data_IF_930810324817
#
_entry.id   IF_930810324817
#
_cell.length_a   1.000
_cell.length_b   1.000
_cell.length_c   1.000
_cell.angle_alpha   90.00
_cell.angle_beta   90.00
_cell.angle_gamma   90.00
#
_symmetry.space_group_name_H-M   'P 1'
#
loop_
_entity.id
_entity.type
_entity.pdbx_description
1 polymer ?
#
# COMPACT_ATOMS: atom_id res chain seq x y z
N UNK A 1 11.43 -17.53 17.95
CA UNK A 1 11.06 -17.36 16.33
C UNK A 1 10.72 -15.84 16.47
N UNK A 2 10.90 -15.47 14.93
CA UNK A 2 11.07 -14.34 14.41
C UNK A 2 9.86 -13.27 14.73
N UNK A 3 9.88 -11.99 15.31
CA UNK A 3 8.27 -11.66 15.15
C UNK A 3 7.52 -11.55 12.98
N UNK A 4 6.35 -11.28 13.05
CA UNK A 4 6.17 -10.50 11.80
C UNK A 4 6.51 -9.30 11.15
N UNK A 5 6.99 -9.26 10.23
CA UNK A 5 7.03 -8.07 9.27
C UNK A 5 5.71 -7.37 9.09
N UNK A 6 5.45 -6.42 8.92
CA UNK A 6 4.39 -5.18 9.02
C UNK A 6 4.54 -4.72 7.84
N UNK A 7 3.88 -4.42 6.83
CA UNK A 7 3.97 -4.02 5.14
C UNK A 7 2.65 -2.88 5.57
N UNK A 8 2.50 -1.41 6.00
CA UNK A 8 1.54 -0.97 5.87
C UNK A 8 1.25 -0.23 4.58
N UNK A 9 0.03 0.11 4.14
CA UNK A 9 -0.27 0.26 2.95
C UNK A 9 -1.34 1.80 2.78
N UNK A 10 -1.18 2.41 2.81
CA UNK A 10 -2.15 3.71 2.79
C UNK A 10 -2.39 4.29 1.49
N UNK A 11 -3.67 4.95 1.19
CA UNK A 11 -3.87 5.75 0.29
C UNK A 11 -5.62 5.40 -0.24
N UNK A 12 -5.50 6.98 -1.11
CA UNK A 12 -7.42 6.83 -1.01
C UNK A 12 -8.29 5.92 -1.88
N UNK A 13 -9.09 5.83 -1.65
CA UNK A 13 -9.65 4.79 -2.65
C UNK A 13 -9.61 4.82 -3.75
N UNK A 14 -9.36 4.04 -4.55
CA UNK A 14 -8.93 3.86 -5.73
C UNK A 14 -7.45 4.30 -6.13
N UNK A 15 -6.63 4.34 -5.20
CA UNK A 15 -5.43 4.66 -5.54
C UNK A 15 -4.34 3.49 -6.20
N UNK A 16 -4.94 2.37 -5.84
CA UNK A 16 -4.46 0.95 -6.43
C UNK A 16 -3.80 0.30 -5.17
N UNK A 17 -3.89 0.70 -3.87
CA UNK A 17 -3.70 -0.07 -2.88
C UNK A 17 -3.40 -1.94 -3.09
N UNK A 18 -4.87 -2.02 -3.77
CA UNK A 18 -5.01 -3.66 -3.55
C UNK A 18 -4.24 -4.15 -4.80
N UNK A 19 -3.87 -3.53 -5.83
CA UNK A 19 -3.49 -3.92 -6.86
C UNK A 19 -1.68 -4.43 -6.91
N UNK A 20 -1.23 -2.91 -5.88
CA UNK A 20 0.13 -3.21 -5.38
C UNK A 20 0.38 -4.44 -4.67
N UNK A 21 -0.58 -4.44 -3.00
CA UNK A 21 -0.10 -5.50 -2.42
C UNK A 21 -0.84 -7.04 -3.21
N UNK A 22 -1.65 -7.10 -3.95
CA UNK A 22 -2.03 -8.45 -4.13
C UNK A 22 -1.11 -9.43 -5.31
N UNK A 23 0.00 -8.52 -5.98
CA UNK A 23 1.23 -8.98 -6.39
C UNK A 23 2.40 -9.58 -5.33
N UNK A 24 2.30 -8.75 -4.27
CA UNK A 24 3.43 -8.99 -3.47
C UNK A 24 2.52 -10.30 -2.44
N UNK A 25 1.44 -10.76 -2.31
CA UNK A 25 0.71 -11.33 -1.05
C UNK A 25 0.94 -12.71 -2.03
N UNK A 26 0.56 -12.41 -2.98
CA UNK A 26 0.36 -14.31 -4.01
C UNK A 26 1.82 -14.52 -4.04
N UNK A 27 3.03 -13.46 -4.35
CA UNK A 27 3.90 -14.42 -4.73
C UNK A 27 4.93 -14.63 -2.99
N UNK A 28 4.23 -14.53 -1.85
CA UNK A 28 4.45 -14.24 -0.51
C UNK A 28 3.96 -15.70 -0.22
N UNK A 29 3.16 -16.72 -1.13
CA UNK A 29 1.98 -18.03 -0.70
C UNK A 29 0.82 -17.41 -0.51
N UNK A 30 0.07 -16.24 -0.81
CA UNK A 30 -0.79 -15.65 -0.63
C UNK A 30 -1.70 -15.56 0.66
N UNK A 31 -2.53 -15.65 1.00
CA UNK A 31 -2.95 -15.19 1.95
C UNK A 31 -3.13 -16.77 3.38
N UNK A 32 -3.04 -17.77 3.03
CA UNK A 32 -2.68 -18.75 3.53
C UNK A 32 -1.03 -18.68 4.42
N UNK A 33 -0.20 -17.63 4.04
CA UNK A 33 0.96 -17.64 3.69
C UNK A 33 1.06 -15.71 4.85
N UNK A 34 0.14 -15.05 4.14
CA UNK A 34 0.12 -13.74 4.78
C UNK A 34 -0.91 -13.24 5.32
N UNK A 35 -0.80 -12.60 6.49
CA UNK A 35 -1.68 -12.49 7.19
C UNK A 35 -2.17 -10.51 6.92
N UNK A 36 -3.45 -11.03 5.87
CA UNK A 36 -3.81 -10.14 5.41
C UNK A 36 -4.97 -8.86 6.12
N UNK A 37 -4.75 -7.87 6.36
CA UNK A 37 -5.36 -6.98 6.74
C UNK A 37 -6.39 -5.78 6.12
N UNK A 38 -7.80 -6.12 6.41
CA UNK A 38 -8.16 -4.54 5.28
C UNK A 38 -8.51 -3.65 6.23
N UNK A 39 -8.05 -2.18 6.25
CA UNK A 39 -8.34 -1.23 7.22
C UNK A 39 -10.00 -0.89 7.12
N UNK A 40 -10.42 -1.28 5.96
CA UNK A 40 -12.12 -1.06 5.28
C UNK A 40 -13.21 -1.98 6.89
N UNK A 41 -12.25 -3.09 6.57
CA UNK A 41 -12.90 -3.80 8.10
C UNK A 41 -13.41 -3.40 9.30
N UNK A 42 -12.74 -2.34 9.70
CA UNK A 42 -12.41 -1.58 10.54
C UNK A 42 -13.57 -0.75 11.31
N UNK A 43 -14.46 -0.71 9.91
CA UNK A 43 -15.85 0.66 9.76
C UNK A 43 -16.60 0.02 11.17
N UNK A 44 -16.93 1.23 11.79
CA UNK A 44 -18.35 1.08 13.45
C UNK A 44 -19.04 1.12 13.03
N UNK A 45 -19.83 1.54 11.18
CA UNK A 45 -21.02 2.12 11.21
C UNK A 45 -21.01 1.36 9.33
N UNK A 46 -22.46 0.52 9.32
CA UNK A 46 -22.33 0.29 7.80
C UNK A 46 -23.08 1.39 6.94
N UNK A 47 -22.45 1.47 5.34
CA UNK A 47 -22.90 2.03 4.58
C UNK A 47 -24.36 3.31 4.77
N UNK A 48 -25.40 2.81 4.92
CA UNK A 48 -26.38 3.67 5.12
C UNK A 48 -26.34 3.91 6.70
N UNK A 49 -26.13 3.93 7.33
CA UNK A 49 -25.59 4.70 9.06
C UNK A 49 -24.42 5.56 8.39
N UNK A 50 -23.27 5.67 7.89
CA UNK A 50 -22.33 6.61 7.75
C UNK A 50 -23.22 7.94 7.27
N UNK A 51 -24.18 7.08 6.14
CA UNK A 51 -24.88 8.23 5.05
C UNK A 51 -25.55 9.15 6.19
N UNK A 52 -26.77 8.50 6.78
CA UNK A 52 -27.24 9.26 7.85
C UNK A 52 -26.56 9.84 9.10
N UNK A 53 -24.99 9.81 9.61
CA UNK A 53 -24.23 10.15 10.38
C UNK A 53 -23.90 11.72 9.53
N UNK A 54 -23.98 11.47 7.88
CA UNK A 54 -23.42 12.91 7.07
C UNK A 54 -21.78 12.33 7.39
N UNK A 55 -20.90 11.59 7.88
CA UNK A 55 -19.37 11.11 8.08
C UNK A 55 -19.14 9.84 7.11
N UNK A 56 -17.76 10.50 6.31
CA UNK A 56 -17.51 9.64 5.39
C UNK A 56 -16.50 8.41 6.03
N UNK A 57 -16.17 7.39 5.24
CA UNK A 57 -15.05 6.26 5.34
C UNK A 57 -13.69 6.77 5.89
N UNK A 58 -13.30 8.18 5.60
CA UNK A 58 -12.25 8.79 5.66
C UNK A 58 -12.02 9.31 7.58
N UNK A 59 -13.26 9.82 7.93
CA UNK A 59 -13.27 10.01 9.85
C UNK A 59 -12.99 8.98 10.45
N UNK A 60 -11.97 9.47 11.23
CA UNK A 60 -11.73 8.77 12.23
C UNK A 60 -12.28 7.65 13.18
N UNK A 61 -13.86 8.87 13.44
CA UNK A 61 -14.65 8.41 14.14
C UNK A 61 -15.52 7.79 13.09
N UNK A 62 -15.21 7.74 12.42
CA UNK A 62 -16.19 6.31 11.40
C UNK A 62 -15.77 5.15 11.72
N UNK A 63 -14.36 4.98 12.29
CA UNK A 63 -13.47 3.73 12.37
C UNK A 63 -13.27 3.15 13.76
N UNK A 64 -12.85 1.59 14.08
CA UNK A 64 -12.42 1.34 15.12
C UNK A 64 -10.59 1.11 14.75
N UNK A 65 -10.34 2.48 14.74
CA UNK A 65 -8.73 2.60 14.97
C UNK A 65 -8.04 2.02 16.13
N UNK A 66 -8.28 1.96 17.22
CA UNK A 66 -7.54 1.58 18.50
C UNK A 66 -7.67 0.16 18.30
N UNK A 67 -9.16 -0.45 18.12
CA UNK A 67 -8.72 -1.94 17.52
C UNK A 67 -8.04 -2.56 16.53
N UNK A 68 -7.96 -1.67 15.85
CA UNK A 68 -6.93 -1.92 14.27
C UNK A 68 -5.52 -1.95 14.81
N UNK A 69 -4.60 -0.79 15.57
CA UNK A 69 -3.54 -0.90 16.26
C UNK A 69 -3.72 -1.96 17.35
N UNK A 70 -4.45 -2.44 18.15
CA UNK A 70 -4.19 -3.54 19.07
C UNK A 70 -3.96 -5.14 18.28
N UNK A 71 -4.98 -4.91 17.27
CA UNK A 71 -4.78 -6.06 16.54
C UNK A 71 -3.23 -6.20 15.53
N UNK A 72 -2.66 -5.01 15.22
CA UNK A 72 -1.75 -5.44 14.59
C UNK A 72 -0.68 -5.69 15.69
N UNK A 73 -0.47 -4.80 16.67
CA UNK A 73 0.38 -5.03 18.24
C UNK A 73 0.52 -6.88 18.48
N UNK A 74 -0.82 -7.45 18.14
CA UNK A 74 -0.65 -8.86 18.55
C UNK A 74 -0.31 -9.83 17.45
N UNK A 75 -0.52 -9.35 16.35
CA UNK A 75 -0.15 -10.18 15.22
C UNK A 75 1.50 -9.99 14.87
N UNK A 76 1.96 -9.05 15.28
CA UNK A 76 3.43 -8.89 15.79
C UNK A 76 4.12 -9.21 16.78
N UNK A 77 2.88 -9.83 17.98
CA UNK A 77 3.69 -10.53 18.91
C UNK A 77 3.22 -12.18 18.93
N UNK A 78 3.16 -12.07 17.55
CA UNK A 78 2.78 -13.62 16.84
C UNK A 78 1.04 -14.15 17.89
N UNK A 79 0.44 -13.08 18.50
CA UNK A 79 -1.12 -13.88 19.01
C UNK A 79 -2.08 -13.56 17.94
N UNK A 80 -3.01 -14.73 17.61
CA UNK A 80 -3.79 -14.66 16.86
C UNK A 80 -5.17 -14.05 17.14
N UNK A 81 -5.88 -12.99 15.88
CA UNK A 81 -6.65 -12.05 16.30
C UNK A 81 -8.63 -12.13 15.86
N UNK A 82 -9.32 -11.85 16.41
CA UNK A 82 -10.84 -12.08 15.73
C UNK A 82 -10.81 -10.75 15.29
N UNK A 83 -10.85 -11.10 14.31
CA UNK A 83 -10.98 -9.08 13.22
C UNK A 83 -12.25 -9.28 12.09
N UNK A 84 -13.00 -8.13 12.52
CA UNK A 84 -14.18 -7.67 12.18
C UNK A 84 -14.30 -7.53 10.61
N UNK A 85 -15.44 -7.58 10.22
CA UNK A 85 -15.63 -7.77 8.36
C UNK A 85 -16.36 -6.60 7.92
N UNK A 86 -15.89 -6.15 6.99
CA UNK A 86 -17.09 -5.15 6.09
C UNK A 86 -17.34 -5.74 4.70
N UNK A 87 -18.28 -6.18 4.42
CA UNK A 87 -18.80 -6.11 2.95
C UNK A 87 -19.30 -5.16 2.03
N UNK A 88 -18.35 -4.83 1.10
CA UNK A 88 -18.46 -3.62 0.05
C UNK A 88 -19.80 -3.71 -1.00
N UNK A 89 -20.21 -4.50 -0.99
CA UNK A 89 -21.36 -5.01 -1.86
C UNK A 89 -22.95 -4.56 -1.12
N UNK A 90 -22.67 -5.12 0.20
CA UNK A 90 -23.80 -4.51 0.78
C UNK A 90 -23.56 -3.40 1.42
N UNK A 91 -22.26 -2.96 1.94
CA UNK A 91 -22.13 -2.31 2.51
C UNK A 91 -22.86 -2.25 4.00
N UNK A 92 -22.51 -3.13 4.92
CA UNK A 92 -22.82 -3.70 6.33
C UNK A 92 -21.39 -4.46 6.87
N UNK A 93 -21.45 -4.30 8.37
CA UNK A 93 -20.83 -5.50 8.87
C UNK A 93 -20.88 -6.82 8.93
N UNK A 94 -20.03 -7.53 9.18
CA UNK A 94 -20.01 -9.26 8.78
C UNK A 94 -19.59 -9.60 9.95
N UNK A 95 -19.64 -11.03 10.23
CA UNK A 95 -19.52 -11.72 11.26
C UNK A 95 -17.29 -11.62 11.19
N UNK A 96 -16.93 -11.78 12.68
CA UNK A 96 -15.91 -11.31 12.69
C UNK A 96 -14.78 -12.70 12.06
N UNK A 97 -13.64 -12.56 11.89
CA UNK A 97 -12.96 -13.53 10.86
C UNK A 97 -11.56 -14.31 11.52
N UNK A 98 -11.32 -15.06 11.94
CA UNK A 98 -10.09 -15.58 12.57
C UNK A 98 -9.22 -15.44 11.80
N UNK A 99 -8.10 -14.57 12.08
CA UNK A 99 -6.50 -14.20 11.31
C UNK A 99 -5.40 -14.61 12.53
N UNK A 100 -4.59 -15.73 11.79
CA UNK A 100 -3.07 -16.38 12.64
C UNK A 100 -2.32 -15.71 12.13
N UNK A 101 -0.84 -15.06 13.32
CA UNK A 101 0.05 -14.29 12.81
C UNK A 101 0.92 -15.57 11.87
N UNK A 102 0.78 -14.72 10.39
CA UNK A 102 2.13 -15.27 9.60
C UNK A 102 3.34 -14.87 9.67
N UNK A 103 4.17 -15.04 9.04
CA UNK A 103 5.88 -14.02 8.84
C UNK A 103 5.78 -13.15 8.29
N UNK A 104 4.87 -12.87 7.31
CA UNK A 104 4.31 -11.45 6.59
C UNK A 104 2.96 -11.05 6.98
N UNK A 105 2.64 -9.91 7.31
CA UNK A 105 1.55 -8.91 7.81
C UNK A 105 1.39 -8.09 6.74
N UNK A 106 0.12 -7.75 6.39
CA UNK A 106 0.36 -6.52 4.95
C UNK A 106 -1.37 -6.31 5.64
N UNK A 107 -0.91 -4.66 5.28
CA UNK A 107 -1.91 -4.18 6.47
C UNK A 107 -2.39 -2.79 5.15
N UNK A 108 -3.40 -2.90 4.28
CA UNK A 108 -3.81 -1.46 3.74
C UNK A 108 -4.83 -1.38 4.06
N UNK A 109 -5.41 0.42 4.00
CA UNK A 109 -6.51 1.02 4.17
C UNK A 109 -6.35 2.28 4.14
N UNK A 110 -7.27 2.91 4.34
CA UNK A 110 -7.31 4.53 4.13
C UNK A 110 -6.82 5.66 5.49
N UNK A 111 -6.94 4.59 6.77
CA UNK A 111 -6.17 5.66 8.12
C UNK A 111 -5.03 5.00 8.99
N UNK A 112 -4.34 3.82 8.47
CA UNK A 112 -3.48 3.28 9.18
C UNK A 112 -2.18 3.84 9.28
N UNK A 113 -1.85 5.10 8.89
CA UNK A 113 -1.04 5.65 9.63
C UNK A 113 -1.39 7.45 10.14
N UNK A 114 -2.64 6.91 10.88
CA UNK A 114 -3.48 8.12 11.45
C UNK A 114 -3.15 8.55 13.09
N UNK A 115 -2.22 7.73 13.54
CA UNK A 115 -1.27 7.41 14.70
C UNK A 115 -0.44 7.25 15.04
N UNK A 116 0.24 7.38 16.44
CA UNK A 116 1.13 7.22 16.09
C UNK A 116 1.32 5.46 16.48
N UNK A 117 0.57 4.69 16.97
CA UNK A 117 0.35 4.08 17.72
C UNK A 117 0.05 3.02 16.40
N UNK A 118 -0.54 3.21 15.60
CA UNK A 118 -0.94 2.93 13.77
C UNK A 118 0.76 2.87 13.40
N UNK A 119 1.27 4.61 12.96
CA UNK A 119 2.55 4.50 13.04
C UNK A 119 3.81 3.45 13.52
N UNK A 120 4.05 3.23 14.43
CA UNK A 120 4.62 2.41 15.03
C UNK A 120 4.45 1.12 14.78
N UNK A 121 3.18 -0.15 14.59
CA UNK A 121 2.85 -0.80 14.15
C UNK A 121 2.91 -1.34 12.91
N UNK A 122 3.70 -0.50 12.11
CA UNK A 122 4.38 -0.88 10.66
C UNK A 122 5.48 -0.94 10.25
N UNK A 123 6.41 -2.00 9.90
CA UNK A 123 8.14 -1.90 9.69
C UNK A 123 8.12 -1.39 8.16
N UNK A 124 7.41 -1.29 7.49
CA UNK A 124 7.42 -0.41 5.98
C UNK A 124 6.00 -0.20 5.54
N UNK A 125 6.06 1.27 5.79
CA UNK A 125 5.49 2.17 5.48
C UNK A 125 5.36 2.67 3.67
N UNK A 126 3.66 2.40 3.55
CA UNK A 126 4.08 2.78 1.94
C UNK A 126 2.60 3.64 1.45
N UNK A 127 2.80 5.17 0.87
CA UNK A 127 1.70 5.79 0.89
C UNK A 127 1.54 5.78 -1.00
N UNK A 128 0.35 5.62 -1.28
CA UNK A 128 -0.44 5.48 -2.88
C UNK A 128 -0.73 7.02 -3.19
N UNK A 129 0.25 7.84 -4.23
CA UNK A 129 -0.10 9.23 -4.11
C UNK A 129 -0.39 9.35 -5.78
N UNK A 130 -1.12 8.45 -6.17
CA UNK A 130 -1.07 8.76 -7.95
C UNK A 130 -2.08 10.29 -8.25
N UNK A 131 -2.23 10.80 -9.39
CA UNK A 131 -2.17 12.05 -10.05
C UNK A 131 -3.90 11.85 -9.99
N UNK A 132 -4.65 12.98 -8.91
CA UNK A 132 -6.02 12.77 -8.55
C UNK A 132 -6.51 12.90 -10.13
N UNK A 133 -6.55 13.53 -10.76
CA UNK A 133 -7.31 13.14 -12.09
C UNK A 133 -7.34 11.03 -12.72
N UNK A 134 -6.28 10.91 -12.38
CA UNK A 134 -5.96 9.41 -13.00
C UNK A 134 -6.99 8.41 -11.48
N UNK A 135 -6.95 8.98 -10.68
CA UNK A 135 -7.86 8.31 -8.94
C UNK A 135 -8.75 7.79 -9.42
N UNK A 136 -9.02 9.92 -9.88
CA UNK A 136 -10.96 9.52 -10.24
C UNK A 136 -11.63 9.15 -11.23
N UNK A 137 -10.39 8.88 -12.66
CA UNK A 137 -11.05 7.66 -13.60
C UNK A 137 -11.08 6.22 -13.00
N UNK A 138 -10.17 5.88 -12.60
CA UNK A 138 -10.02 4.44 -11.87
C UNK A 138 -11.33 4.64 -10.82
N UNK A 139 -11.92 4.94 -9.69
CA UNK A 139 -12.47 5.61 -9.11
C UNK A 139 -14.03 5.29 -9.65
N UNK A 140 -14.72 6.29 -11.33
CA UNK A 140 -15.62 6.09 -11.74
C UNK A 140 -15.46 4.80 -12.62
N UNK A 141 -14.39 4.53 -13.34
CA UNK A 141 -14.79 3.18 -13.78
C UNK A 141 -14.95 1.72 -12.67
N UNK A 142 -13.98 1.75 -11.87
CA UNK A 142 -14.73 0.61 -10.87
C UNK A 142 -15.72 0.59 -10.40
N UNK A 143 -16.13 2.22 -9.52
CA UNK A 143 -17.74 2.16 -9.05
C UNK A 143 -18.82 1.60 -10.07
N UNK A 144 -18.64 2.10 -11.12
CA UNK A 144 -19.86 1.87 -12.15
C UNK A 144 -19.95 0.89 -12.45
N UNK A 145 -18.78 -0.14 -13.01
CA UNK A 145 -18.41 -1.30 -13.60
C UNK A 145 -19.09 -2.20 -12.34
N UNK A 146 -18.30 -2.31 -11.30
CA UNK A 146 -18.34 -3.31 -10.75
C UNK A 146 -19.02 -3.16 -9.04
N UNK A 147 -19.88 -2.11 -8.91
CA UNK A 147 -20.26 -1.58 -7.63
C UNK A 147 -21.75 -1.32 -8.11
N UNK A 148 -21.80 -0.81 -9.24
CA UNK A 148 -23.30 -0.39 -9.76
C UNK A 148 -23.60 1.23 -9.56
N UNK A 149 -22.55 1.52 -9.44
CA UNK A 149 -23.01 3.03 -9.16
C UNK A 149 -22.89 3.69 -10.40
N UNK A 150 -23.51 4.80 -10.25
CA UNK A 150 -23.68 6.17 -11.37
C UNK A 150 -22.65 6.65 -11.21
N UNK A 151 -22.14 7.52 -12.66
CA UNK A 151 -21.51 8.61 -12.39
C UNK A 151 -21.32 9.67 -11.73
N UNK A 152 -22.90 10.27 -11.49
CA UNK A 152 -23.19 11.09 -10.80
C UNK A 152 -23.40 10.71 -9.09
N UNK A 153 -23.60 9.80 -9.04
CA UNK A 153 -23.22 9.27 -7.06
C UNK A 153 -21.92 9.27 -6.79
N UNK A 154 -20.79 8.65 -7.54
CA UNK A 154 -19.56 8.78 -7.61
C UNK A 154 -18.94 10.53 -7.31
N UNK A 155 -18.90 11.03 -8.30
CA UNK A 155 -18.65 12.54 -8.52
C UNK A 155 -19.30 13.10 -7.07
N UNK A 156 -20.23 12.81 -6.85
CA UNK A 156 -21.12 13.59 -5.60
C UNK A 156 -20.58 12.91 -4.25
N UNK A 157 -19.81 11.92 -4.11
CA UNK A 157 -19.41 10.99 -2.74
C UNK A 157 -17.91 11.77 -3.11
N UNK A 158 -17.22 12.07 -4.47
CA UNK A 158 -15.42 12.17 -4.50
C UNK A 158 -16.08 13.77 -3.84
N UNK A 159 -16.37 14.37 -3.92
CA UNK A 159 -16.58 15.92 -3.79
C UNK A 159 -16.86 16.26 -2.31
N UNK A 160 -17.99 15.52 -1.77
CA UNK A 160 -18.30 15.45 -0.34
C UNK A 160 -17.05 14.52 0.82
N UNK A 161 -16.25 14.11 0.38
CA UNK A 161 -14.90 13.62 0.70
C UNK A 161 -13.84 14.56 0.93
N UNK A 162 -13.72 15.33 -0.05
CA UNK A 162 -12.70 16.41 -0.15
C UNK A 162 -12.07 17.12 1.03
N UNK A 163 -12.94 17.43 1.99
CA UNK A 163 -12.37 17.81 3.34
C UNK A 163 -11.73 17.43 3.93
N UNK A 164 -12.50 15.77 4.16
CA UNK A 164 -12.24 14.87 4.42
C UNK A 164 -10.53 14.13 4.55
N UNK A 165 -10.28 14.20 2.90
CA UNK A 165 -8.82 13.71 2.23
C UNK A 165 -8.06 14.72 3.01
N UNK A 166 -8.56 16.35 2.59
CA UNK A 166 -7.14 17.09 2.60
C UNK A 166 -7.00 17.36 4.56
N UNK A 167 -8.23 16.98 5.30
CA UNK A 167 -8.18 17.12 6.79
C UNK A 167 -7.02 15.35 7.51
N UNK A 168 -7.40 14.03 6.92
CA UNK A 168 -7.29 12.96 7.11
C UNK A 168 -6.32 12.17 6.21
N UNK A 169 -6.22 12.45 5.14
CA UNK A 169 -5.69 11.33 4.19
C UNK A 169 -4.54 11.90 3.77
N UNK A 170 -3.95 12.86 3.31
CA UNK A 170 -2.98 13.92 3.03
C UNK A 170 -1.89 14.15 3.77
N UNK A 171 -2.41 14.23 4.96
CA UNK A 171 -1.22 14.36 6.60
C UNK A 171 -0.80 13.07 6.22
N UNK A 172 -0.92 11.75 6.27
CA UNK A 172 -0.45 10.44 6.58
C UNK A 172 0.92 10.58 5.53
N UNK A 173 1.13 11.13 4.11
CA UNK A 173 2.22 11.19 3.23
C UNK A 173 3.42 11.24 4.15
N UNK A 174 3.55 12.42 4.97
CA UNK A 174 4.31 12.55 5.74
C UNK A 174 4.55 11.27 7.33
N UNK A 175 4.27 10.34 7.25
CA UNK A 175 4.90 8.71 7.74
C UNK A 175 5.19 7.86 6.87
N UNK A 176 5.21 8.27 5.67
CA UNK A 176 5.33 6.97 4.57
C UNK A 176 6.79 7.41 4.48
N UNK A 177 7.35 5.80 4.63
CA UNK A 177 9.01 5.75 4.36
C UNK A 177 8.86 5.69 2.71
N UNK A 178 8.44 4.88 1.95
CA UNK A 178 8.07 4.57 0.61
C UNK A 178 6.75 5.22 -0.15
N UNK A 179 6.71 6.44 -1.17
CA UNK A 179 5.74 6.83 -1.30
C UNK A 179 5.85 6.52 -3.19
N UNK A 180 4.67 5.67 -3.88
CA UNK A 180 4.67 5.28 -4.79
C UNK A 180 3.40 5.99 -5.34
N UNK A 181 3.89 6.68 -6.68
CA UNK A 181 3.03 7.11 -7.58
C UNK A 181 2.42 6.99 -8.77
N UNK A 182 1.60 6.45 -9.11
CA UNK A 182 1.61 5.66 -11.05
C UNK A 182 1.01 7.38 -11.63
N UNK A 183 1.29 7.38 -12.73
CA UNK A 183 1.47 8.16 -13.88
C UNK A 183 1.51 8.07 -15.10
N UNK A 184 0.16 8.36 -16.03
CA UNK A 184 0.48 8.54 -17.30
C UNK A 184 2.16 8.64 -17.68
N UNK A 185 2.81 7.76 -18.30
CA UNK A 185 3.67 8.10 -19.48
C UNK A 185 3.92 8.84 -20.23
N UNK A 186 5.44 9.82 -20.65
CA UNK A 186 5.22 10.50 -21.70
C UNK A 186 5.05 10.34 -23.18
N UNK A 187 5.24 8.54 -23.12
CA UNK A 187 5.43 7.55 -24.34
C UNK A 187 3.93 8.45 -25.06
N UNK A 188 4.02 7.29 -26.40
CA UNK A 188 2.89 7.71 -27.47
C UNK A 188 1.22 6.99 -26.84
N UNK A 189 1.77 5.95 -25.88
CA UNK A 189 0.94 5.19 -25.18
C UNK A 189 0.00 5.70 -24.01
N UNK A 190 -1.07 5.78 -24.10
CA UNK A 190 -1.69 6.85 -22.67
C UNK A 190 -2.03 5.57 -21.70
N UNK A 191 -2.17 4.67 -22.01
CA UNK A 191 -2.31 3.07 -21.20
C UNK A 191 -0.62 2.56 -20.15
N UNK A 192 0.15 2.92 -20.50
CA UNK A 192 1.31 2.83 -20.09
C UNK A 192 1.31 3.59 -18.68
N UNK A 193 1.49 3.21 -17.55
CA UNK A 193 2.21 4.15 -16.37
C UNK A 193 3.68 3.97 -15.87
N UNK A 194 4.09 5.03 -15.80
CA UNK A 194 5.52 4.79 -14.82
C UNK A 194 4.74 4.88 -13.32
N UNK A 195 6.29 4.27 -12.59
CA UNK A 195 5.69 4.22 -11.54
C UNK A 195 7.15 5.12 -10.80
N UNK A 196 6.90 6.40 -10.26
CA UNK A 196 7.48 7.07 -9.10
C UNK A 196 7.14 6.45 -7.48
N UNK A 197 8.87 6.05 -7.17
CA UNK A 197 8.78 5.51 -5.82
C UNK A 197 9.90 6.76 -5.11
N UNK A 198 9.71 7.36 -4.42
CA UNK A 198 10.43 8.50 -3.18
C UNK A 198 10.48 7.48 -2.01
N UNK A 199 11.43 7.32 -2.22
CA UNK A 199 12.27 6.36 -1.08
C UNK A 199 13.19 7.51 -0.03
N UNK A 200 12.46 7.22 1.25
CA UNK A 200 13.01 8.41 2.24
C UNK A 200 14.13 7.28 3.80
N UNK A 201 15.47 7.86 3.75
CA UNK A 201 15.98 7.81 5.07
C UNK A 201 15.68 7.39 6.48
N UNK A 202 14.24 7.33 6.10
CA UNK A 202 13.09 7.05 7.61
C UNK A 202 13.66 5.40 7.41
N UNK A 203 13.97 5.04 6.58
CA UNK A 203 13.71 3.38 6.22
C UNK A 203 15.38 2.69 5.70
N UNK A 204 15.83 1.36 6.33
CA UNK A 204 16.83 1.36 5.71
C UNK A 204 16.31 0.23 4.33
N UNK A 205 17.17 1.17 2.96
CA UNK A 205 16.73 0.63 1.96
C UNK A 205 17.91 -0.57 1.21
N UNK A 206 17.54 -1.62 0.87
CA UNK A 206 18.39 -2.84 0.24
C UNK A 206 18.80 -2.08 -0.92
N UNK A 207 20.13 -2.50 -1.15
CA UNK A 207 20.76 -2.26 -2.49
C UNK A 207 20.32 -1.76 -3.63
N UNK A 208 19.83 -0.66 -3.99
CA UNK A 208 19.18 -0.81 -5.26
C UNK A 208 19.62 -0.85 -6.76
N UNK A 209 21.22 -0.93 -7.04
CA UNK A 209 22.06 -1.11 -8.15
C UNK A 209 21.57 -2.44 -8.81
N UNK A 210 20.85 -3.24 -8.43
CA UNK A 210 20.36 -4.71 -9.67
C UNK A 210 19.22 -3.22 -10.65
N UNK A 211 18.41 -2.56 -10.06
CA UNK A 211 17.41 -2.23 -10.98
C UNK A 211 17.98 -0.83 -11.60
N UNK A 212 19.32 -0.52 -11.43
CA UNK A 212 19.88 0.60 -12.46
C UNK A 212 20.35 0.65 -13.46
N UNK A 213 20.39 1.18 -14.48
CA UNK A 213 21.30 1.19 -15.53
C UNK A 213 22.30 2.59 -15.83
N UNK A 214 23.87 2.47 -15.66
CA UNK A 214 24.10 3.96 -16.65
C UNK A 214 23.63 4.49 -17.58
N UNK A 215 23.08 3.90 -18.37
CA UNK A 215 22.90 4.44 -19.64
C UNK A 215 21.40 3.82 -20.57
N UNK A 216 20.52 4.52 -21.02
CA UNK A 216 19.14 3.64 -21.32
C UNK A 216 17.69 3.86 -20.89
N UNK A 217 17.24 3.34 -21.17
CA UNK A 217 15.44 3.57 -21.58
C UNK A 217 15.32 3.05 -19.77
N UNK A 218 15.99 2.55 -19.23
CA UNK A 218 15.28 2.07 -17.49
C UNK A 218 15.63 2.61 -16.55
N UNK A 219 15.34 1.89 -15.30
CA UNK A 219 15.33 2.86 -14.24
C UNK A 219 15.96 3.40 -14.02
N UNK A 220 15.66 4.94 -13.23
CA UNK A 220 16.25 5.89 -12.99
C UNK A 220 16.68 6.33 -11.17
N UNK A 221 17.62 6.92 -10.67
CA UNK A 221 17.36 6.73 -9.35
C UNK A 221 18.25 8.18 -9.58
N UNK A 222 17.57 9.25 -8.86
CA UNK A 222 17.56 10.46 -8.30
C UNK A 222 17.82 10.98 -6.98
N UNK A 223 19.16 10.53 -6.27
CA UNK A 223 19.40 10.78 -4.81
C UNK A 223 19.14 12.20 -4.52
N UNK A 224 18.90 12.69 -3.40
CA UNK A 224 18.09 14.20 -2.56
C UNK A 224 18.87 14.05 -1.04
N UNK A 225 18.52 14.90 -0.19
CA UNK A 225 19.12 15.12 0.94
C UNK A 225 18.84 14.25 1.99
N UNK A 226 17.92 14.04 1.62
CA UNK A 226 16.64 12.91 2.70
C UNK A 226 15.96 11.65 1.62
N UNK A 227 15.70 11.70 0.76
CA UNK A 227 15.06 10.76 -0.01
C UNK A 227 15.63 10.62 -1.40
N UNK A 228 14.96 9.65 -2.24
CA UNK A 228 15.49 9.01 -3.48
C UNK A 228 14.79 9.20 -3.99
N UNK A 229 14.89 9.44 -5.23
CA UNK A 229 13.34 9.05 -6.44
C UNK A 229 13.97 8.18 -7.54
N UNK A 230 13.29 6.83 -7.25
CA UNK A 230 13.85 5.74 -8.44
C UNK A 230 11.93 6.24 -9.16
N UNK A 231 12.95 6.20 -10.32
CA UNK A 231 11.83 6.22 -11.60
C UNK A 231 11.83 5.16 -12.65
N UNK A 232 10.65 4.58 -12.50
CA UNK A 232 10.49 3.17 -13.69
C UNK A 232 9.46 3.56 -14.69
N UNK A 233 10.00 3.82 -15.55
CA UNK A 233 9.16 4.06 -16.82
C UNK A 233 8.12 2.70 -17.78
N UNK A 234 6.77 3.54 -17.43
CA UNK A 234 5.63 2.50 -18.16
C UNK A 234 6.40 1.69 -19.31
N UNK A 235 7.03 1.70 -20.07
CA UNK A 235 7.64 1.57 -21.50
C UNK A 235 8.67 0.82 -21.70
N UNK A 236 9.49 0.84 -20.11
CA UNK A 236 10.52 -0.40 -20.23
C UNK A 236 10.10 -1.68 -20.63
N UNK A 237 11.15 -2.00 -21.51
CA UNK A 237 11.15 -3.26 -22.48
C UNK A 237 10.95 -4.45 -21.95
N UNK A 238 10.21 -5.61 -22.04
CA UNK A 238 9.64 -6.90 -21.23
C UNK A 238 11.26 -7.61 -21.16
N UNK A 239 11.90 -7.59 -21.82
CA UNK A 239 13.58 -8.36 -22.01
C UNK A 239 13.99 -7.68 -20.46
N UNK A 240 14.26 -6.45 -20.89
CA UNK A 240 15.10 -5.48 -19.79
C UNK A 240 14.18 -5.92 -18.16
N UNK A 241 13.16 -5.57 -18.29
CA UNK A 241 11.71 -5.71 -16.79
C UNK A 241 12.54 -6.94 -16.48
N UNK A 242 12.47 -7.69 -17.15
CA UNK A 242 12.60 -9.55 -16.86
C UNK A 242 14.25 -9.47 -15.60
N UNK A 243 14.85 -8.99 -17.03
CA UNK A 243 16.62 -9.04 -16.36
C UNK A 243 17.13 -8.11 -15.00
N UNK A 244 16.12 -7.41 -14.82
CA UNK A 244 16.40 -6.64 -13.45
C UNK A 244 15.63 -6.82 -12.38
N UNK A 245 14.12 -7.80 -12.68
CA UNK A 245 13.82 -8.65 -12.01
C UNK A 245 14.58 -9.50 -11.48
N UNK A 246 15.41 -10.33 -12.17
CA UNK A 246 16.06 -11.55 -12.29
C UNK A 246 17.08 -10.62 -11.33
N UNK A 247 17.67 -9.82 -11.57
CA UNK A 247 19.20 -9.26 -11.00
C UNK A 247 18.81 -8.75 -9.40
N UNK A 248 17.40 -8.65 -9.04
CA UNK A 248 16.54 -8.57 -7.93
C UNK A 248 16.52 -9.72 -6.86
N UNK A 249 16.02 -10.39 -7.48
CA UNK A 249 16.18 -12.02 -7.24
C UNK A 249 17.26 -13.01 -6.89
N UNK A 250 18.19 -12.28 -7.57
CA UNK A 250 19.21 -12.85 -7.42
C UNK A 250 20.08 -12.77 -5.71
N UNK A 251 19.64 -11.42 -5.22
CA UNK A 251 20.48 -10.61 -4.20
C UNK A 251 18.97 -11.12 -3.14
N UNK A 252 18.03 -11.81 -3.36
CA UNK A 252 17.10 -12.13 -2.62
C UNK A 252 17.44 -13.82 -2.11
N UNK A 253 18.22 -14.06 -1.86
CA UNK A 253 19.17 -15.52 -2.36
C UNK A 253 17.95 -16.85 -1.05
N UNK A 254 17.60 -16.05 0.13
CA UNK A 254 16.85 -16.94 0.68
C UNK A 254 15.43 -17.30 0.28
N UNK A 255 14.81 -16.07 -0.57
CA UNK A 255 13.47 -16.06 -0.97
C UNK A 255 13.33 -16.50 -2.53
N UNK A 256 14.50 -17.21 -2.88
CA UNK A 256 14.79 -17.56 -4.14
C UNK A 256 13.12 -18.85 -5.11
N UNK A 257 12.73 -19.32 -3.97
CA UNK A 257 11.36 -20.25 -4.11
C UNK A 257 10.37 -19.56 -3.98
N UNK A 258 10.37 -18.30 -3.59
CA UNK A 258 9.00 -17.40 -4.04
C UNK A 258 8.83 -16.62 -5.15
N UNK A 259 9.63 -16.53 -6.32
CA UNK A 259 9.94 -16.48 -7.88
C UNK A 259 8.89 -16.85 -8.23
N UNK A 260 7.56 -15.74 -8.55
CA UNK A 260 6.04 -16.26 -9.49
C UNK A 260 6.35 -15.27 -10.85
N UNK A 261 6.34 -16.17 -12.13
CA UNK A 261 5.62 -15.05 -12.84
C UNK A 261 5.03 -13.77 -12.94
N UNK A 262 3.87 -13.71 -12.02
CA UNK A 262 3.08 -13.45 -11.78
C UNK A 262 2.86 -11.81 -11.27
N UNK A 263 4.07 -11.00 -11.51
CA UNK A 263 4.35 -9.63 -10.55
C UNK A 263 3.74 -8.92 -11.65
N UNK A 264 3.60 -7.98 -11.30
CA UNK A 264 2.77 -6.66 -12.30
C UNK A 264 1.40 -7.01 -13.23
N UNK A 265 0.35 -8.00 -12.51
CA UNK A 265 -0.90 -8.06 -13.45
C UNK A 265 -1.36 -7.44 -12.68
N UNK A 266 -3.07 -6.86 -13.19
CA UNK A 266 -3.94 -5.90 -13.00
C UNK A 266 -5.14 -6.15 -13.46
N UNK A 267 -5.99 -5.69 -13.28
CA UNK A 267 -7.51 -6.15 -14.14
C UNK A 267 -8.06 -4.73 -14.61
N UNK A 268 -8.32 -4.82 -15.58
CA UNK A 268 -9.52 -3.66 -16.13
C UNK A 268 -10.84 -3.94 -16.36
N UNK A 269 -11.65 -4.18 -16.04
CA UNK A 269 -13.37 -4.52 -16.08
C UNK A 269 -12.59 -6.67 -15.90
N UNK A 270 -12.92 -7.01 -16.75
CA UNK A 270 -12.72 -8.70 -16.33
C UNK A 270 -11.43 -8.88 -17.27
N UNK A 271 -10.30 -8.40 -18.38
CA UNK A 271 -9.45 -8.29 -19.06
C UNK A 271 -8.36 -8.27 -17.51
N UNK A 272 -7.36 -9.42 -18.03
CA UNK A 272 -6.25 -9.48 -17.06
C UNK A 272 -5.41 -9.06 -18.40
N UNK A 273 -4.34 -8.04 -17.85
CA UNK A 273 -3.13 -7.11 -18.20
C UNK A 273 -2.00 -6.82 -16.95
N UNK A 274 -0.76 -6.44 -17.70
CA UNK A 274 0.19 -6.82 -17.01
C UNK A 274 1.35 -5.35 -17.56
N UNK A 275 1.78 -4.60 -16.08
CA UNK A 275 2.91 -3.43 -16.27
C UNK A 275 3.69 -4.07 -15.97
N UNK A 276 4.70 -3.21 -16.53
CA UNK A 276 6.47 -3.57 -16.38
C UNK A 276 6.77 -2.77 -14.91
N UNK A 277 6.23 -1.50 -14.94
CA UNK A 277 6.42 -0.70 -14.09
C UNK A 277 6.03 -0.81 -12.62
N UNK A 278 4.93 -1.58 -13.00
CA UNK A 278 3.97 -2.68 -11.36
C UNK A 278 4.70 -3.60 -10.82
N UNK A 279 5.27 -4.33 -12.15
CA UNK A 279 6.14 -5.48 -11.59
C UNK A 279 7.14 -5.60 -11.15
N UNK A 280 8.06 -4.26 -11.46
CA UNK A 280 9.46 -3.98 -11.04
C UNK A 280 9.28 -3.29 -9.10
N UNK A 281 8.07 -2.44 -8.99
CA UNK A 281 7.69 -1.63 -8.16
C UNK A 281 7.26 -2.83 -7.41
N UNK A 282 6.73 -3.72 -7.29
CA UNK A 282 6.24 -4.80 -6.57
C UNK A 282 7.80 -6.03 -6.19
N UNK A 283 8.26 -6.01 -7.18
CA UNK A 283 9.39 -6.69 -6.92
C UNK A 283 10.69 -5.85 -5.62
N UNK A 284 10.53 -4.41 -5.97
CA UNK A 284 11.13 -3.59 -5.00
C UNK A 284 10.55 -3.82 -3.60
N UNK A 285 9.00 -3.91 -3.55
CA UNK A 285 8.29 -4.07 -1.93
C UNK A 285 8.82 -5.31 -1.60
N UNK A 286 8.70 -6.38 -2.07
CA UNK A 286 9.39 -7.40 -1.99
C UNK A 286 10.70 -7.95 -1.23
N UNK A 287 11.50 -6.83 -2.23
CA UNK A 287 12.69 -6.88 -1.83
C UNK A 287 13.28 -6.29 0.03
N UNK A 288 12.21 -5.13 -0.27
CA UNK A 288 12.18 -4.53 1.23
C UNK A 288 11.39 -5.38 2.41
N UNK A 289 10.62 -6.22 1.97
CA UNK A 289 9.84 -7.22 3.25
C UNK A 289 11.18 -8.16 3.34
N UNK A 290 11.86 -9.16 2.26
CA UNK A 290 12.49 -9.82 2.34
C UNK A 290 13.60 -9.21 3.67
N UNK A 291 14.22 -7.80 3.12
CA UNK A 291 15.68 -7.75 3.52
C UNK A 291 15.37 -7.05 4.77
N UNK A 292 14.35 -6.25 5.35
CA UNK A 292 13.47 -6.21 6.70
C UNK A 292 12.97 -7.15 7.44
N UNK A 293 12.98 -8.27 6.86
CA UNK A 293 13.05 -9.79 7.72
C UNK A 293 13.85 -10.45 7.93
N UNK A 294 15.51 -10.08 7.41
CA UNK A 294 16.48 -10.58 7.82
C UNK A 294 17.25 -9.33 8.32
N UNK A 295 16.69 -8.61 8.89
CA UNK A 295 17.49 -7.38 9.48
C UNK A 295 16.70 -7.60 10.78
N UNK A 296 15.50 -7.66 11.15
CA UNK A 296 14.41 -8.02 12.68
C UNK A 296 15.41 -9.71 12.82
N UNK A 297 15.47 -10.44 12.38
CA UNK A 297 16.12 -11.66 12.64
C UNK A 297 17.55 -11.61 13.13
N UNK A 298 18.33 -10.74 12.73
CA UNK A 298 19.86 -10.06 12.83
C UNK A 298 19.49 -9.19 14.27
N UNK A 299 18.58 -8.86 14.89
CA UNK A 299 18.05 -7.32 15.89
C UNK A 299 18.28 -6.43 15.66
N UNK A 300 18.75 -6.30 14.19
CA UNK A 300 18.56 -4.97 13.55
C UNK A 300 17.11 -3.80 13.63
N UNK A 301 17.14 -2.65 14.11
CA UNK A 301 15.62 -1.73 13.24
C UNK A 301 15.86 -1.32 11.93
N UNK A 302 14.45 -1.97 11.58
CA UNK A 302 14.81 -1.32 9.92
C UNK A 302 14.85 -0.27 9.95
N UNK A 303 13.97 1.08 11.10
CA UNK A 303 13.94 1.98 10.83
C UNK A 303 15.32 2.61 11.38
N UNK A 304 15.15 4.17 10.34
CA UNK A 304 16.88 4.93 10.27
C UNK A 304 16.47 6.43 10.95
N UNK A 305 16.51 6.34 12.92
CA UNK A 305 16.04 7.44 13.20
C UNK A 305 14.59 7.76 13.95
N UNK A 306 13.93 8.38 14.53
CA UNK A 306 12.94 8.79 14.87
C UNK A 306 11.60 8.82 13.88
N UNK A 307 10.54 8.33 13.77
CA UNK A 307 9.50 8.80 13.58
C UNK A 307 9.02 10.03 13.28
N UNK A 308 9.04 11.52 12.22
CA UNK A 308 8.48 12.14 12.58
C UNK A 308 7.70 12.72 13.51
N UNK A 309 8.06 13.59 13.95
CA UNK A 309 7.16 14.24 15.82
C UNK A 309 5.64 14.03 15.11
N UNK A 310 4.76 13.33 15.64
CA UNK A 310 3.14 13.34 15.36
C UNK A 310 2.49 14.33 16.40
N UNK A 311 3.52 15.40 17.34
CA UNK A 311 2.97 16.14 18.48
C UNK A 311 2.13 16.97 17.96
N UNK A 312 1.91 17.67 16.87
CA UNK A 312 0.95 18.65 15.82
C UNK A 312 -0.29 18.24 15.65
N UNK A 313 -0.86 16.75 15.72
CA UNK A 313 -2.16 15.99 15.14
C UNK A 313 -2.84 15.86 16.11
N UNK A 314 -2.67 15.43 17.72
CA UNK A 314 -3.39 14.77 18.74
C UNK A 314 -4.16 15.56 19.22
N UNK A 315 -3.91 16.78 18.97
CA UNK A 315 -5.00 18.08 19.54
C UNK A 315 -6.23 18.25 19.12
N UNK A 316 -6.22 17.45 17.67
CA UNK A 316 -7.14 17.66 16.62
C UNK A 316 -8.08 17.00 16.79
N UNK A 317 -8.08 15.22 16.74
CA UNK A 317 -8.48 14.13 17.05
C UNK A 317 -9.39 13.75 18.44
N UNK A 318 -9.25 15.04 19.50
CA UNK A 318 -10.20 14.52 20.72
C UNK A 318 -11.08 15.87 21.22
N UNK A 319 -11.29 16.71 19.99
CA UNK A 319 -12.07 17.74 20.23
C UNK A 319 -13.34 17.96 18.59
#
# INVERSE_FOLDING_TARGET
MTRPVVLGVVGDSAAGKTTLTRGVVRVLGGREHVSYISGDDYHRYGRQQRSELGITPLNPAANHLDILGQHLSHLRAREAVLKPTYDHRSGTLGPPEYVRPNSFVVVEGLLNFSSETLCAANDIRVFLAPPEELRRTWKLTRDCTRRGYTTHEVIAELDRREEDVERYMRPQRRFADIIVSFAPTTSSNPELLDADLILRDTLRHPDLSPLLRPEGDGPTLVRREHESLLRIPGDTDPKLAAQLEDAVWTRMQYASHLRAQRLGEFTIGTELHRSQSLALAQTLLLYHLVSTRAEISAGIDPHVGHPPNVTGADSALHA
#
